data_IF_352037194784
#
_entry.id   IF_352037194784
#
_cell.length_a   1.000
_cell.length_b   1.000
_cell.length_c   1.000
_cell.angle_alpha   90.00
_cell.angle_beta   90.00
_cell.angle_gamma   90.00
#
_symmetry.space_group_name_H-M   'P 1'
#
loop_
_entity.id
_entity.type
_entity.pdbx_description
1 polymer ?
#
# COMPACT_ATOMS: atom_id res chain seq x y z
N UNK A 1 4.67 30.54 7.04
CA UNK A 1 4.77 29.21 6.01
C UNK A 1 4.44 27.74 7.41
N UNK A 2 3.97 26.81 6.23
CA UNK A 2 3.38 25.96 6.92
C UNK A 2 4.13 24.83 6.76
N UNK A 3 4.57 24.33 8.47
CA UNK A 3 5.37 22.75 8.21
C UNK A 3 4.87 21.62 8.26
N UNK A 4 5.07 20.77 7.80
CA UNK A 4 4.69 19.30 7.42
C UNK A 4 5.28 18.41 8.00
N UNK A 5 4.86 17.51 8.98
CA UNK A 5 6.11 16.49 9.07
C UNK A 5 5.90 14.93 8.24
N UNK A 6 6.33 14.31 7.82
CA UNK A 6 6.14 13.28 7.29
C UNK A 6 7.22 12.08 7.71
N UNK A 7 6.85 10.63 7.63
CA UNK A 7 7.49 9.57 8.11
C UNK A 7 7.39 8.60 6.60
N UNK A 8 8.62 7.42 6.76
CA UNK A 8 8.56 6.71 6.04
C UNK A 8 8.38 5.34 6.92
N UNK A 9 8.03 5.03 6.65
CA UNK A 9 8.15 3.32 7.57
C UNK A 9 9.11 1.76 6.85
N UNK A 10 9.60 1.35 7.51
CA UNK A 10 10.37 -0.13 6.91
C UNK A 10 10.22 -0.76 7.61
N UNK A 11 9.40 -2.51 6.92
CA UNK A 11 9.14 -3.60 8.14
C UNK A 11 9.56 -5.06 7.22
N UNK A 12 9.95 -5.39 7.89
CA UNK A 12 9.92 -7.16 6.94
C UNK A 12 8.71 -7.82 7.04
N UNK A 13 8.21 -8.27 5.88
CA UNK A 13 7.03 -8.51 5.73
C UNK A 13 7.24 -10.52 5.39
N UNK A 14 5.52 -11.02 5.63
CA UNK A 14 5.97 -12.27 5.45
C UNK A 14 4.72 -13.32 4.73
N UNK A 15 4.99 -14.06 4.33
CA UNK A 15 3.85 -14.52 3.47
C UNK A 15 2.31 -14.35 4.36
N UNK A 16 2.04 -14.03 5.06
CA UNK A 16 0.72 -13.82 5.90
C UNK A 16 0.69 -12.54 6.16
N UNK A 17 -0.51 -12.04 4.94
CA UNK A 17 -0.99 -10.92 4.74
C UNK A 17 -1.90 -10.01 5.97
N UNK A 18 -2.25 -10.79 6.80
CA UNK A 18 -3.24 -10.21 7.63
C UNK A 18 -1.30 -9.78 8.81
N UNK A 19 -0.73 -10.30 9.38
CA UNK A 19 0.26 -10.17 9.92
C UNK A 19 0.75 -8.81 9.15
N UNK A 20 1.05 -8.16 7.64
CA UNK A 20 1.74 -7.72 7.80
C UNK A 20 0.82 -5.96 7.83
N UNK A 21 -0.20 -6.74 7.16
CA UNK A 21 -0.44 -5.40 7.13
C UNK A 21 -1.68 -5.02 8.88
N UNK A 22 -1.39 -5.65 10.23
CA UNK A 22 -1.41 -5.21 11.43
C UNK A 22 -0.21 -4.51 12.26
N UNK A 23 0.80 -5.07 11.64
CA UNK A 23 2.19 -3.67 11.41
C UNK A 23 2.57 -2.89 10.77
N UNK A 24 1.75 -2.55 9.89
CA UNK A 24 1.58 -1.39 9.26
C UNK A 24 0.96 -0.51 9.47
N UNK A 25 -0.31 -1.28 10.29
CA UNK A 25 -1.02 -0.12 10.73
C UNK A 25 -0.50 0.16 12.28
N UNK A 26 0.04 -0.47 12.80
CA UNK A 26 0.84 -0.28 14.27
C UNK A 26 1.85 0.57 14.53
N UNK A 27 2.61 0.44 12.89
CA UNK A 27 3.83 1.26 12.30
C UNK A 27 2.97 3.07 12.18
N UNK A 28 2.02 3.03 11.34
CA UNK A 28 0.93 4.33 11.14
C UNK A 28 0.22 4.60 12.41
N UNK A 29 0.19 4.16 13.54
CA UNK A 29 -0.33 4.91 14.52
C UNK A 29 1.20 5.39 15.20
N UNK A 30 1.96 4.57 15.46
CA UNK A 30 3.28 4.96 16.32
C UNK A 30 3.51 6.56 15.59
N UNK A 31 4.05 6.04 14.06
CA UNK A 31 4.37 7.87 13.46
C UNK A 31 3.20 8.81 13.78
N UNK A 32 1.79 8.70 13.56
CA UNK A 32 1.16 9.68 13.58
C UNK A 32 0.87 10.01 15.17
N UNK A 33 1.06 9.43 16.37
CA UNK A 33 1.49 9.65 17.60
C UNK A 33 2.92 10.56 17.82
N UNK A 34 4.06 10.12 17.11
CA UNK A 34 4.94 11.35 16.77
C UNK A 34 4.85 12.65 15.94
N UNK A 35 3.65 12.85 15.62
CA UNK A 35 2.99 14.34 14.90
C UNK A 35 3.14 14.12 12.84
N UNK A 36 3.46 12.62 12.89
CA UNK A 36 3.51 12.48 11.52
C UNK A 36 2.24 12.94 10.53
N UNK A 37 2.29 13.79 9.75
CA UNK A 37 0.63 14.19 8.76
C UNK A 37 0.45 13.43 7.49
N UNK A 38 2.10 12.74 7.27
CA UNK A 38 1.97 12.07 5.46
C UNK A 38 3.13 10.99 6.32
N UNK A 39 2.38 9.87 5.77
CA UNK A 39 3.19 8.68 6.57
C UNK A 39 2.91 7.58 5.53
N UNK A 40 4.75 7.17 4.41
CA UNK A 40 4.40 6.65 3.50
C UNK A 40 4.57 5.34 4.17
N UNK A 41 4.09 4.20 3.34
CA UNK A 41 4.54 2.53 3.81
C UNK A 41 5.52 2.06 2.45
N UNK A 42 5.64 0.78 2.95
CA UNK A 42 6.87 0.59 1.84
C UNK A 42 5.85 -0.37 0.47
N UNK A 43 6.70 -0.47 -0.54
CA UNK A 43 5.90 -0.87 -1.93
C UNK A 43 5.65 -2.55 -1.58
N UNK A 44 4.03 -2.85 -2.05
CA UNK A 44 3.87 -3.93 -2.16
C UNK A 44 3.79 -5.06 -0.75
N UNK A 45 3.80 -3.86 0.34
CA UNK A 45 3.74 -4.50 1.77
C UNK A 45 2.60 -5.60 1.97
N UNK A 46 1.84 -6.24 1.86
CA UNK A 46 0.66 -6.94 2.11
C UNK A 46 1.32 -8.51 2.03
N UNK A 47 2.58 -8.36 1.18
CA UNK A 47 2.96 -10.09 1.04
C UNK A 47 5.23 -9.59 1.19
N UNK A 48 5.27 -11.01 1.27
CA UNK A 48 7.22 -10.57 0.50
C UNK A 48 6.68 -9.84 -0.44
N UNK A 49 7.88 -8.89 -0.90
CA UNK A 49 8.21 -8.32 -2.30
C UNK A 49 8.58 -9.19 -3.65
N UNK A 50 7.34 -9.64 -3.73
CA UNK A 50 7.08 -10.56 -4.49
C UNK A 50 7.20 -10.71 -6.31
N UNK A 51 8.07 -9.22 -6.40
CA UNK A 51 8.23 -9.01 -8.22
C UNK A 51 9.74 -9.67 -8.50
N UNK A 52 10.56 -10.03 -7.62
CA UNK A 52 11.74 -10.94 -7.75
C UNK A 52 12.05 -12.09 -7.39
N UNK A 53 10.26 -12.67 -7.61
CA UNK A 53 9.75 -13.96 -7.74
C UNK A 53 9.08 -14.47 -8.66
N UNK A 54 10.19 -15.09 -9.86
CA UNK A 54 9.40 -15.35 -11.03
C UNK A 54 8.52 -17.07 -10.48
N UNK A 55 7.43 -16.47 -10.42
CA UNK A 55 6.08 -17.36 -9.78
C UNK A 55 4.68 -17.16 -10.14
N UNK A 56 4.39 -17.35 -11.44
CA UNK A 56 2.66 -17.15 -11.77
C UNK A 56 2.15 -16.72 -10.78
N UNK A 57 1.88 -17.74 -9.80
CA UNK A 57 0.58 -17.98 -8.79
C UNK A 57 0.60 -16.83 -8.07
N UNK A 58 2.09 -15.67 -8.00
CA UNK A 58 2.17 -14.18 -7.25
C UNK A 58 0.96 -13.45 -8.16
N UNK A 59 -0.09 -13.43 -9.22
CA UNK A 59 -0.74 -12.86 -9.46
C UNK A 59 -1.87 -12.96 -8.81
N UNK A 60 -2.03 -14.01 -8.18
CA UNK A 60 -3.27 -14.99 -7.31
C UNK A 60 -3.14 -13.46 -6.19
N UNK A 61 -2.21 -12.79 -5.85
CA UNK A 61 -2.10 -11.82 -5.08
C UNK A 61 -3.26 -10.45 -5.42
N UNK A 62 -3.21 -10.19 -6.26
CA UNK A 62 -3.74 -9.19 -7.05
C UNK A 62 -5.43 -9.07 -6.54
N UNK A 63 -5.84 -7.76 -6.58
CA UNK A 63 -6.94 -7.39 -5.73
C UNK A 63 -7.53 -6.01 -6.98
N UNK A 64 -9.05 -6.13 -7.11
CA UNK A 64 -9.19 -5.12 -7.70
C UNK A 64 -9.24 -3.78 -6.94
N UNK A 65 -9.04 -2.35 -7.53
CA UNK A 65 -9.29 -1.10 -7.21
C UNK A 65 -10.51 -1.07 -6.31
N UNK A 66 -11.75 -1.44 -7.07
CA UNK A 66 -13.42 -1.13 -5.87
C UNK A 66 -13.49 -1.99 -5.33
N UNK A 67 -14.01 -2.17 -3.78
CA UNK A 67 -14.21 -2.00 -2.82
C UNK A 67 -12.55 -3.25 -2.29
N UNK A 68 -11.58 -2.67 -2.29
CA UNK A 68 -10.10 -2.91 -2.22
C UNK A 68 -10.21 -3.35 -0.88
N UNK A 69 -10.23 -4.58 -0.03
CA UNK A 69 -10.30 -4.33 1.38
C UNK A 69 -9.16 -4.14 2.51
N UNK A 70 -7.97 -3.90 1.89
CA UNK A 70 -6.68 -3.05 2.28
C UNK A 70 -6.89 -1.54 2.15
N UNK A 71 -7.64 -0.77 0.95
CA UNK A 71 -7.79 0.15 1.10
C UNK A 71 -8.63 0.95 1.80
N UNK A 72 -9.88 -0.03 2.27
CA UNK A 72 -10.87 0.55 2.47
C UNK A 72 -10.57 0.48 4.21
N UNK A 73 -10.05 -0.52 4.72
CA UNK A 73 -9.33 -0.69 6.09
C UNK A 73 -8.14 0.52 6.10
N UNK A 74 -6.98 1.00 5.36
CA UNK A 74 -6.47 2.03 5.34
C UNK A 74 -7.27 3.33 5.27
N UNK A 75 -8.02 3.75 4.92
CA UNK A 75 -9.18 4.75 4.26
C UNK A 75 -9.91 5.18 5.87
N UNK A 76 -10.74 4.02 6.65
CA UNK A 76 -10.95 4.24 7.87
C UNK A 76 -9.53 4.72 8.82
N UNK A 77 -8.37 3.83 8.79
CA UNK A 77 -7.57 4.43 9.77
C UNK A 77 -6.81 5.47 9.49
N UNK A 78 -6.60 6.60 7.91
CA UNK A 78 -6.53 7.57 7.82
C UNK A 78 -7.35 8.59 8.37
N UNK A 79 -8.67 8.60 8.43
CA UNK A 79 -9.62 9.14 8.91
C UNK A 79 -9.67 9.45 10.59
N UNK A 80 -9.59 8.14 11.08
CA UNK A 80 -8.96 7.96 12.59
C UNK A 80 -8.12 8.76 12.89
N UNK A 81 -6.97 8.77 12.47
CA UNK A 81 -5.73 10.05 13.05
C UNK A 81 -5.39 10.84 12.21
N UNK A 82 -6.30 10.79 11.03
CA UNK A 82 -6.34 12.51 10.50
C UNK A 82 -5.12 12.59 9.71
N UNK A 83 -4.56 11.68 9.25
CA UNK A 83 -3.35 11.09 8.38
C UNK A 83 -3.42 10.79 6.59
N UNK A 84 -2.67 11.63 5.63
CA UNK A 84 -2.49 10.87 4.10
C UNK A 84 -1.32 9.88 4.36
N UNK A 85 -1.99 9.01 3.55
CA UNK A 85 -1.73 7.76 3.44
C UNK A 85 -1.42 7.23 1.92
N UNK A 86 -0.31 7.29 1.43
CA UNK A 86 0.16 7.12 -0.04
C UNK A 86 0.25 5.49 0.37
N UNK A 87 -0.71 4.46 -0.44
CA UNK A 87 -0.68 3.11 -0.37
C UNK A 87 -0.39 2.26 -1.65
N UNK A 88 0.60 1.80 -1.09
CA UNK A 88 0.93 0.63 -2.70
C UNK A 88 0.28 -0.27 -2.32
N UNK A 89 -0.31 -0.97 -3.60
CA UNK A 89 -1.11 -1.92 -3.65
C UNK A 89 -0.77 -3.24 -5.18
N UNK A 90 -1.15 -4.14 -5.01
CA UNK A 90 -1.07 -5.24 -6.12
C UNK A 90 -2.34 -5.15 -6.45
N UNK A 91 -2.94 -4.50 -8.00
CA UNK A 91 -4.10 -4.15 -8.59
C UNK A 91 -4.30 -5.13 -9.52
N UNK A 92 -5.63 -5.62 -10.11
CA UNK A 92 -5.89 -6.44 -10.93
C UNK A 92 -7.36 -5.66 -11.54
N UNK A 93 -6.93 -5.27 -12.98
CA UNK A 93 -7.68 -4.64 -13.73
C UNK A 93 -8.37 -5.52 -14.61
N UNK A 94 -9.54 -5.89 -14.86
CA UNK A 94 -10.00 -6.75 -15.83
C UNK A 94 -8.54 -8.19 -15.96
N UNK A 95 -8.32 -8.29 -17.14
CA UNK A 95 -7.04 -9.14 -17.36
C UNK A 95 -5.28 -8.69 -16.95
N UNK A 96 -5.37 -7.27 -16.75
CA UNK A 96 -4.54 -7.04 -16.48
C UNK A 96 -3.81 -6.60 -15.15
N UNK A 97 -2.33 -6.36 -14.73
CA UNK A 97 -1.94 -6.37 -13.31
C UNK A 97 -1.09 -5.16 -13.39
N UNK A 98 -1.22 -4.41 -12.62
CA UNK A 98 -0.42 -3.09 -12.05
C UNK A 98 0.17 -3.31 -10.74
N UNK A 99 1.35 -2.58 -10.31
CA UNK A 99 2.12 -2.00 -9.29
C UNK A 99 1.21 -0.44 -9.22
N UNK A 100 0.29 -0.23 -8.39
CA UNK A 100 -0.34 0.64 -7.99
C UNK A 100 0.04 1.67 -6.91
N UNK A 101 -0.55 2.83 -6.75
CA UNK A 101 0.07 3.84 -5.53
C UNK A 101 -1.94 4.27 -5.87
N UNK A 102 -2.60 4.24 -4.20
CA UNK A 102 -3.72 5.18 -4.12
C UNK A 102 -3.47 5.96 -2.74
N UNK A 103 -3.60 7.12 -3.41
CA UNK A 103 -3.79 8.63 -2.25
C UNK A 103 -4.99 8.43 -1.38
N UNK A 104 -4.87 8.41 -0.55
CA UNK A 104 -5.95 8.34 0.43
C UNK A 104 -5.75 9.51 1.86
N UNK A 105 -6.29 10.56 1.59
CA UNK A 105 -6.58 11.64 2.55
C UNK A 105 -6.93 11.78 3.38
N UNK A 106 -6.77 12.72 4.44
CA UNK A 106 -6.97 12.65 6.11
C UNK A 106 -8.19 12.41 6.58
N UNK A 107 -9.32 12.54 5.75
CA UNK A 107 -10.65 12.26 5.61
C UNK A 107 -11.16 11.10 5.44
N UNK A 108 -10.20 10.04 4.99
CA UNK A 108 -10.40 8.87 4.45
C UNK A 108 -10.90 8.59 3.04
N UNK A 109 -10.90 9.89 2.29
CA UNK A 109 -10.96 9.76 0.67
C UNK A 109 -9.48 9.63 -0.01
N UNK A 110 -10.21 7.92 -1.06
CA UNK A 110 -8.95 7.97 -2.18
C UNK A 110 -9.28 8.87 -2.91
N UNK A 111 -7.93 9.95 -2.66
CA UNK A 111 -7.93 10.91 -3.80
C UNK A 111 -7.75 10.91 -5.51
N UNK A 112 -6.93 9.95 -5.40
CA UNK A 112 -6.75 9.13 -7.54
C UNK A 112 -5.57 8.06 -7.12
N UNK A 113 -5.38 7.33 -8.20
CA UNK A 113 -5.05 6.29 -8.18
C UNK A 113 -3.51 6.50 -9.12
N UNK A 114 -3.14 6.40 -9.28
CA UNK A 114 -1.51 6.41 -10.34
C UNK A 114 -0.86 4.98 -10.20
N UNK A 115 -0.58 4.58 -11.56
CA UNK A 115 0.17 3.46 -12.26
C UNK A 115 1.60 3.49 -11.72
N UNK A 116 1.93 3.01 -11.12
CA UNK A 116 3.61 2.93 -10.45
C UNK A 116 4.48 1.95 -12.22
N UNK A 117 4.03 0.47 -12.19
CA UNK A 117 4.58 -0.16 -13.44
C UNK A 117 3.39 -1.04 -13.74
N UNK A 118 2.99 -1.93 -14.57
CA UNK A 118 2.35 -2.55 -15.57
C UNK A 118 3.17 -4.18 -15.17
N UNK A 119 2.53 -4.91 -14.35
CA UNK A 119 3.24 -6.11 -14.24
C UNK A 119 2.67 -7.36 -15.35
N UNK A 120 3.39 -7.51 -15.94
CA UNK A 120 3.70 -9.30 -16.91
C UNK A 120 4.51 -10.13 -16.72
N UNK A 121 4.68 -11.54 -16.54
CA UNK A 121 4.90 -12.70 -16.14
C UNK A 121 6.94 -12.46 -16.94
N UNK A 122 7.23 -11.77 -18.13
CA UNK A 122 8.38 -11.07 -18.15
C UNK A 122 9.07 -9.98 -17.57
N UNK A 123 8.33 -9.22 -16.84
CA UNK A 123 8.70 -8.18 -16.35
C UNK A 123 8.84 -8.20 -14.69
N UNK A 124 8.10 -9.32 -14.28
CA UNK A 124 8.33 -9.67 -12.55
C UNK A 124 9.53 -9.68 -11.76
N UNK A 125 11.13 -9.82 -12.60
CA UNK A 125 12.12 -10.22 -12.67
C UNK A 125 12.99 -9.51 -13.25
N UNK A 126 12.64 -8.63 -13.78
CA UNK A 126 13.49 -7.53 -15.28
C UNK A 126 13.95 -6.19 -14.07
N UNK A 127 15.05 -6.25 -13.17
CA UNK A 127 15.84 -5.23 -12.54
C UNK A 127 16.13 -4.46 -13.45
#
# INVERSE_FOLDING_TARGET
MREVTVAATQMACSEDSRANIDKAKDLIRKCSSEGAQIILIQELFESVYFPCLNDPKNFELAKPFDNNPLLNEMSDLAKELGVVLPMSFFEQDNNTYYNSLAMIDADGKILDLSLIHILTLPTICSV
#
